data_IF_989784973161
#
_entry.id   IF_989784973161
#
_cell.length_a   1.000
_cell.length_b   1.000
_cell.length_c   1.000
_cell.angle_alpha   90.00
_cell.angle_beta   90.00
_cell.angle_gamma   90.00
#
_symmetry.space_group_name_H-M   'P 1'
#
loop_
_entity.id
_entity.type
_entity.pdbx_description
1 polymer ?
#
# COMPACT_ATOMS: atom_id res chain seq x y z
N UNK A 1 49.81 3.35 13.05
CA UNK A 1 49.21 2.52 11.95
C UNK A 1 48.35 1.70 12.53
N UNK A 2 48.39 1.07 13.71
CA UNK A 2 47.50 -0.58 14.09
C UNK A 2 45.98 0.82 14.47
N UNK A 3 45.56 1.99 14.99
CA UNK A 3 44.80 2.80 15.24
C UNK A 3 44.02 3.09 14.47
N UNK A 4 44.60 3.53 13.22
CA UNK A 4 44.01 3.52 11.77
C UNK A 4 43.24 2.23 10.95
N UNK A 5 44.23 0.95 10.91
CA UNK A 5 43.80 -0.06 10.37
C UNK A 5 42.66 -0.35 11.04
N UNK A 6 42.53 -0.13 12.58
CA UNK A 6 41.43 -0.75 13.07
C UNK A 6 40.22 0.02 13.08
N UNK A 7 40.25 1.62 12.86
CA UNK A 7 39.26 2.29 12.67
C UNK A 7 38.46 2.11 11.32
N UNK A 8 39.14 1.68 10.10
CA UNK A 8 39.00 1.70 8.45
C UNK A 8 38.59 -0.32 9.10
N UNK A 9 38.36 -1.15 9.66
CA UNK A 9 38.05 -2.09 9.70
C UNK A 9 36.47 -1.98 11.02
N UNK A 10 36.90 -1.20 11.60
CA UNK A 10 35.01 -0.41 12.34
C UNK A 10 34.20 -0.24 11.31
N UNK A 11 34.82 1.13 10.64
CA UNK A 11 34.36 1.82 9.82
C UNK A 11 33.25 1.20 8.69
N UNK A 12 34.35 -0.18 8.14
CA UNK A 12 33.64 -0.73 7.05
C UNK A 12 32.82 -1.74 7.59
N UNK A 13 32.91 -2.52 8.80
CA UNK A 13 31.94 -3.19 9.33
C UNK A 13 30.43 -2.54 9.84
N UNK A 14 30.27 -1.18 10.25
CA UNK A 14 29.53 -0.92 10.29
C UNK A 14 28.57 -0.18 9.24
N UNK A 15 29.42 -0.17 8.02
CA UNK A 15 29.18 0.12 6.61
C UNK A 15 28.27 -0.89 6.26
N UNK A 16 28.95 -2.21 6.27
CA UNK A 16 28.36 -3.40 5.40
C UNK A 16 27.08 -4.12 6.80
N UNK A 17 27.29 -3.54 8.27
CA UNK A 17 26.19 -4.08 8.82
C UNK A 17 24.59 -3.36 8.41
N UNK A 18 25.04 -1.60 8.27
CA UNK A 18 24.06 -0.92 7.55
C UNK A 18 23.67 -1.36 6.45
N UNK A 19 24.29 -1.65 5.32
CA UNK A 19 23.38 -1.80 4.26
C UNK A 19 22.86 -3.35 4.33
N UNK A 20 23.31 -4.36 5.09
CA UNK A 20 22.65 -5.47 5.85
C UNK A 20 21.21 -5.13 6.18
N UNK A 21 20.76 -5.15 7.25
CA UNK A 21 20.20 -4.23 8.09
C UNK A 21 19.21 -3.79 7.26
N UNK A 22 19.15 -2.84 6.48
CA UNK A 22 18.61 -1.96 5.42
C UNK A 22 17.96 -2.92 4.38
N UNK A 23 18.64 -3.62 3.87
CA UNK A 23 17.73 -4.84 3.04
C UNK A 23 16.92 -5.39 3.33
N UNK A 24 17.36 -6.17 4.69
CA UNK A 24 16.53 -6.52 5.53
C UNK A 24 15.02 -6.19 5.74
N UNK A 25 15.79 -4.87 6.53
CA UNK A 25 14.06 -4.10 7.10
C UNK A 25 13.67 -4.21 5.53
N UNK A 26 13.92 -4.27 4.27
CA UNK A 26 12.68 -4.03 2.97
C UNK A 26 12.58 -5.05 2.53
N UNK A 27 13.22 -5.98 2.69
CA UNK A 27 12.42 -7.34 2.62
C UNK A 27 11.64 -8.04 3.52
N UNK A 28 11.36 -7.37 4.58
CA UNK A 28 10.49 -8.23 5.70
C UNK A 28 9.12 -6.83 5.82
N UNK A 29 9.93 -5.71 5.02
CA UNK A 29 8.26 -4.61 5.00
C UNK A 29 7.71 -5.26 3.96
N UNK A 30 8.40 -5.86 2.56
CA UNK A 30 7.32 -6.33 1.70
C UNK A 30 6.93 -7.43 2.01
N UNK A 31 7.63 -8.13 2.38
CA UNK A 31 6.66 -9.90 2.81
C UNK A 31 5.80 -9.72 3.97
N UNK A 32 5.50 -8.15 4.93
CA UNK A 32 4.37 -8.03 5.34
C UNK A 32 3.21 -7.30 5.04
N UNK A 33 3.82 -6.29 3.55
CA UNK A 33 2.68 -5.86 2.39
C UNK A 33 1.62 -7.18 1.84
N UNK A 34 2.54 -7.93 1.04
CA UNK A 34 2.20 -8.91 0.67
C UNK A 34 1.06 -10.11 1.69
N UNK A 35 1.35 -10.17 3.21
CA UNK A 35 0.66 -10.51 4.12
C UNK A 35 -0.55 -9.74 4.19
N UNK A 36 -0.46 -8.69 4.37
CA UNK A 36 -1.40 -7.46 4.60
C UNK A 36 -2.26 -7.78 3.32
N UNK A 37 -1.88 -7.52 2.24
CA UNK A 37 -2.83 -7.45 0.73
C UNK A 37 -3.75 -8.44 0.67
N UNK A 38 -3.10 -9.98 1.23
CA UNK A 38 -3.76 -11.30 1.33
C UNK A 38 -4.97 -11.12 2.01
N UNK A 39 -4.98 -10.28 3.20
CA UNK A 39 -5.93 -9.59 4.01
C UNK A 39 -6.76 -9.12 3.66
N UNK A 40 -6.59 -8.28 2.56
CA UNK A 40 -7.13 -7.11 1.99
C UNK A 40 -8.20 -8.02 1.15
N UNK A 41 -7.53 -8.97 0.28
CA UNK A 41 -8.27 -9.73 -0.45
C UNK A 41 -9.16 -10.98 0.02
N UNK A 42 -9.00 -11.11 1.37
CA UNK A 42 -9.97 -12.23 2.02
C UNK A 42 -11.13 -11.24 2.42
N UNK A 43 -10.63 -10.02 3.15
CA UNK A 43 -11.63 -9.51 3.52
C UNK A 43 -12.98 -8.98 2.65
N UNK A 44 -12.05 -8.52 1.34
CA UNK A 44 -13.40 -8.01 0.57
C UNK A 44 -13.99 -9.58 -0.16
N UNK A 45 -13.41 -10.41 -0.86
CA UNK A 45 -13.73 -11.67 -0.77
C UNK A 45 -15.28 -12.24 0.33
N UNK A 46 -15.49 -11.72 1.36
CA UNK A 46 -16.54 -12.34 2.30
C UNK A 46 -17.70 -11.23 1.92
N UNK A 47 -17.31 -10.12 0.73
CA UNK A 47 -18.75 -9.60 0.43
C UNK A 47 -19.40 -10.01 -1.15
N UNK A 48 -18.50 -10.50 -1.25
CA UNK A 48 -18.45 -10.96 -2.79
C UNK A 48 -17.38 -11.43 -3.92
N UNK A 49 -17.53 -12.26 -5.17
CA UNK A 49 -16.63 -12.76 -6.42
C UNK A 49 -16.54 -11.69 -7.29
N UNK A 50 -15.64 -11.65 -7.87
CA UNK A 50 -15.60 -10.76 -9.30
C UNK A 50 -15.64 -9.29 -8.72
N UNK A 51 -15.31 -8.09 -9.29
CA UNK A 51 -15.32 -7.00 -9.73
C UNK A 51 -16.00 -6.67 -10.51
N UNK A 52 -16.73 -6.11 -10.45
CA UNK A 52 -17.75 -5.16 -12.13
C UNK A 52 -18.16 -3.33 -11.67
N UNK A 53 -17.82 -3.03 -13.03
CA UNK A 53 -18.01 -1.24 -12.80
C UNK A 53 -19.39 -1.37 -13.44
N UNK A 54 -20.25 -0.58 -13.09
CA UNK A 54 -21.64 -0.09 -13.45
C UNK A 54 -22.05 1.17 -13.36
N UNK A 55 -21.63 1.85 -14.54
CA UNK A 55 -21.83 3.20 -14.65
C UNK A 55 -20.44 3.71 -14.10
N UNK A 56 -20.92 4.68 -12.82
CA UNK A 56 -19.81 5.23 -11.95
C UNK A 56 -19.34 4.65 -10.60
N UNK A 57 -20.27 3.46 -10.55
CA UNK A 57 -20.08 2.22 -9.46
C UNK A 57 -19.21 1.05 -9.84
N UNK A 58 -18.38 0.98 -8.84
CA UNK A 58 -17.53 0.05 -8.75
C UNK A 58 -18.40 -0.96 -7.55
N UNK A 59 -18.33 -2.80 -8.12
CA UNK A 59 -19.20 -3.65 -7.61
C UNK A 59 -18.24 -4.78 -6.77
N UNK A 60 -18.36 -5.18 -5.57
CA UNK A 60 -17.80 -7.11 -5.71
C UNK A 60 -18.96 -7.43 -5.54
N UNK A 61 -19.31 -8.79 -6.33
CA UNK A 61 -20.39 -9.29 -6.30
C UNK A 61 -21.69 -8.34 -6.60
N UNK A 62 -22.53 -8.73 -5.43
CA UNK A 62 -23.75 -7.84 -5.42
C UNK A 62 -23.50 -6.31 -4.78
N UNK A 63 -22.18 -6.36 -3.82
CA UNK A 63 -21.97 -5.11 -3.36
C UNK A 63 -21.58 -3.64 -3.83
N UNK A 64 -22.29 -2.83 -3.59
CA UNK A 64 -21.47 -1.39 -4.32
C UNK A 64 -20.08 -1.01 -2.93
N UNK A 65 -19.03 -1.04 -3.27
CA UNK A 65 -18.04 -0.58 -2.91
C UNK A 65 -17.90 0.99 -2.86
N UNK A 66 -18.36 1.78 -3.48
CA UNK A 66 -18.30 3.14 -3.11
C UNK A 66 -18.72 3.68 -1.77
N UNK A 67 -17.73 4.37 -1.25
CA UNK A 67 -18.56 4.72 0.08
C UNK A 67 -18.79 4.00 0.91
N UNK A 68 -18.30 2.33 0.64
CA UNK A 68 -18.38 1.57 1.69
C UNK A 68 -17.51 1.56 2.38
N UNK A 69 -17.09 1.68 3.65
CA UNK A 69 -15.97 1.88 4.41
C UNK A 69 -16.22 0.74 5.27
N UNK A 70 -16.54 -0.40 5.98
CA UNK A 70 -16.87 -1.29 6.70
C UNK A 70 -15.36 -1.97 6.15
N UNK A 71 -15.38 -3.01 4.56
CA UNK A 71 -14.24 -3.26 4.60
C UNK A 71 -13.11 -2.85 4.41
N UNK A 72 -12.54 -1.58 4.52
CA UNK A 72 -11.58 -0.74 4.65
C UNK A 72 -10.66 -0.63 5.96
N UNK A 73 -12.16 -0.14 6.81
CA UNK A 73 -11.99 -0.20 8.18
C UNK A 73 -11.50 -1.47 9.02
N UNK A 74 -12.35 -2.73 8.63
CA UNK A 74 -11.72 -3.73 8.94
C UNK A 74 -10.50 -4.11 8.76
N UNK A 75 -9.74 -4.36 7.36
CA UNK A 75 -8.50 -4.33 7.32
C UNK A 75 -7.80 -3.34 8.02
N UNK A 76 -8.00 -2.69 8.12
CA UNK A 76 -6.92 -1.75 9.13
C UNK A 76 -7.20 -2.17 10.47
N UNK A 77 -7.78 -2.65 10.80
CA UNK A 77 -8.30 -3.20 12.47
C UNK A 77 -7.84 -4.91 12.20
N UNK A 78 -7.20 -5.41 11.10
CA UNK A 78 -6.59 -6.46 11.37
C UNK A 78 -5.32 -6.32 10.73
N UNK A 79 -4.97 -5.72 10.00
CA UNK A 79 -3.26 -5.66 9.59
C UNK A 79 -2.43 -4.59 9.94
N UNK A 80 -3.26 -3.34 10.87
CA UNK A 80 -2.75 -2.17 10.67
C UNK A 80 -2.54 -1.01 9.50
N UNK A 81 -2.60 0.00 9.61
CA UNK A 81 -2.08 0.55 8.65
C UNK A 81 -3.68 1.83 8.14
N UNK A 82 -3.24 1.56 6.78
CA UNK A 82 -4.33 2.31 5.99
C UNK A 82 -4.57 1.40 4.55
N UNK A 83 -5.95 1.41 4.47
CA UNK A 83 -6.66 0.63 3.30
C UNK A 83 -7.69 1.85 2.05
N UNK A 84 -7.14 1.61 0.75
CA UNK A 84 -8.02 2.03 0.35
C UNK A 84 -8.57 1.53 -1.30
N UNK A 85 -9.22 1.39 -1.77
CA UNK A 85 -10.16 0.94 -3.27
C UNK A 85 -10.24 2.05 -4.19
N UNK A 86 -9.70 2.16 -5.34
CA UNK A 86 -9.85 3.02 -6.44
C UNK A 86 -10.38 2.18 -7.60
N UNK A 87 -10.96 3.19 -8.08
CA UNK A 87 -11.99 2.52 -9.32
C UNK A 87 -11.07 3.50 -10.83
N UNK A 88 -10.43 2.99 -11.67
CA UNK A 88 -9.49 4.25 -12.11
C UNK A 88 -9.05 4.42 -11.54
N UNK A 89 -8.49 5.78 -11.53
CA UNK A 89 -7.70 6.91 -10.88
C UNK A 89 -8.35 7.33 -9.59
N UNK A 90 -9.63 6.90 -9.27
CA UNK A 90 -10.81 8.12 -8.81
C UNK A 90 -11.06 6.76 -6.72
N UNK A 91 -10.67 7.74 -5.94
CA UNK A 91 -10.61 6.85 -4.88
C UNK A 91 -12.26 6.85 -4.59
N UNK A 92 -12.16 5.52 -4.54
CA UNK A 92 -14.34 5.30 -4.27
C UNK A 92 -14.68 5.07 -2.51
N UNK A 93 -13.15 4.24 -1.87
CA UNK A 93 -13.62 3.87 -0.36
C UNK A 93 -12.12 3.93 0.09
N UNK A 94 -11.99 4.34 1.34
CA UNK A 94 -10.51 4.40 2.22
C UNK A 94 -10.66 5.00 3.44
N UNK A 95 -9.86 4.36 4.36
CA UNK A 95 -9.73 4.74 5.62
C UNK A 95 -8.78 5.96 6.00
N UNK A 96 -7.87 6.85 4.98
CA UNK A 96 -7.22 7.50 4.90
C UNK A 96 -7.50 8.73 5.35
N UNK A 97 -7.44 9.33 6.22
CA UNK A 97 -8.42 10.39 6.42
C UNK A 97 -7.23 11.92 6.66
N UNK A 98 -8.01 13.29 5.76
CA UNK A 98 -7.14 14.14 5.10
C UNK A 98 -7.52 15.42 6.72
N UNK A 99 -5.97 16.08 6.45
CA UNK A 99 -6.33 17.00 7.86
C UNK A 99 -7.01 17.47 8.26
N UNK A 100 -8.36 17.80 7.50
CA UNK A 100 -9.90 18.05 8.01
C UNK A 100 -10.52 17.17 8.77
N UNK A 101 -10.31 16.09 8.94
CA UNK A 101 -10.70 14.84 9.71
C UNK A 101 -11.43 14.61 8.37
N UNK A 102 -11.64 14.57 7.29
CA UNK A 102 -12.65 13.43 6.27
C UNK A 102 -11.83 12.65 5.84
N UNK A 103 -12.58 11.50 5.45
CA UNK A 103 -11.72 10.23 4.91
C UNK A 103 -11.83 11.20 2.85
N UNK A 104 -10.54 10.89 2.99
CA UNK A 104 -9.86 10.80 1.26
C UNK A 104 -10.30 10.56 -0.11
N UNK A 105 -11.34 10.19 0.02
CA UNK A 105 -12.78 9.45 -0.68
C UNK A 105 -12.89 10.77 -2.21
N UNK A 106 -13.05 10.31 -2.90
CA UNK A 106 -12.72 11.50 -4.37
C UNK A 106 -11.71 12.02 -5.03
N UNK A 107 -10.80 12.01 -4.10
CA UNK A 107 -9.32 11.90 -4.41
C UNK A 107 -8.75 10.96 -5.73
N UNK A 108 -7.65 11.73 -6.44
CA UNK A 108 -7.16 10.92 -7.25
C UNK A 108 -6.18 10.01 -7.31
N UNK A 109 -5.54 9.04 -7.10
CA UNK A 109 -4.04 8.73 -7.35
C UNK A 109 -3.30 9.19 -8.08
N UNK A 110 -1.99 9.88 -7.39
CA UNK A 110 -1.18 10.85 -8.55
C UNK A 110 -0.74 9.83 -9.33
N UNK A 111 -0.50 10.48 -10.22
CA UNK A 111 -0.01 10.07 -11.84
C UNK A 111 1.62 9.89 -11.27
N UNK A 112 2.23 8.28 -11.40
CA UNK A 112 3.60 8.14 -11.36
C UNK A 112 3.84 6.76 -11.49
N UNK A 113 4.53 5.95 -10.15
CA UNK A 113 5.11 4.89 -10.43
C UNK A 113 3.91 3.65 -10.42
N UNK A 114 3.11 4.21 -9.43
CA UNK A 114 1.81 3.00 -8.88
C UNK A 114 0.65 3.19 -9.80
N UNK A 115 0.59 4.50 -10.68
CA UNK A 115 -0.32 4.79 -11.59
C UNK A 115 -0.23 4.06 -12.64
N UNK A 116 1.14 4.00 -13.00
CA UNK A 116 1.70 2.86 -14.83
C UNK A 116 1.42 2.03 -14.33
N UNK A 117 2.13 1.45 -13.02
CA UNK A 117 2.37 -0.02 -13.04
C UNK A 117 0.74 -1.05 -13.12
N UNK A 118 -0.15 -0.62 -11.88
CA UNK A 118 -1.50 -0.73 -11.92
C UNK A 118 -2.77 -0.54 -13.07
N UNK A 119 -2.87 0.79 -13.42
CA UNK A 119 -3.54 1.24 -14.51
C UNK A 119 -3.50 0.90 -15.62
N UNK A 120 -2.17 1.33 -15.70
CA UNK A 120 -1.42 1.34 -17.11
C UNK A 120 -1.28 -0.14 -17.58
N UNK A 121 -0.25 -0.89 -16.59
CA UNK A 121 0.42 -2.34 -17.53
C UNK A 121 -0.49 -3.44 -16.64
N UNK A 122 -1.44 -3.44 -15.77
CA UNK A 122 -2.60 -4.56 -15.27
C UNK A 122 -1.36 -5.04 -14.42
N UNK A 123 -0.45 -4.26 -13.11
CA UNK A 123 0.86 -5.39 -12.03
C UNK A 123 0.51 -4.97 -11.04
N UNK A 124 0.83 -5.85 -10.33
CA UNK A 124 1.09 -5.22 -9.02
C UNK A 124 2.63 -4.27 -8.98
N UNK A 125 2.29 -3.82 -7.83
CA UNK A 125 3.42 -2.41 -7.65
C UNK A 125 3.48 -2.97 -5.69
N UNK A 126 4.82 -2.59 -5.56
CA UNK A 126 4.97 -2.88 -4.22
C UNK A 126 6.57 -2.05 -3.86
N UNK A 127 6.41 -0.81 -3.14
CA UNK A 127 7.30 0.08 -3.14
C UNK A 127 6.48 1.12 -1.89
N UNK A 128 7.68 2.41 -2.46
CA UNK A 128 7.04 3.68 -1.35
C UNK A 128 6.28 4.56 -2.82
N UNK A 129 4.85 5.01 -2.28
CA UNK A 129 4.47 6.64 -2.57
C UNK A 129 4.40 7.32 -1.60
N UNK A 130 3.87 8.35 -2.37
CA UNK A 130 3.59 9.71 -1.34
C UNK A 130 1.95 9.58 -1.25
N UNK A 131 1.31 9.76 -0.18
CA UNK A 131 -0.46 10.04 -0.14
C UNK A 131 -0.39 11.02 1.11
N UNK A 132 -1.04 12.44 0.33
CA UNK A 132 -1.00 13.80 1.29
C UNK A 132 -0.12 14.14 1.82
N UNK A 133 1.02 14.14 1.20
CA UNK A 133 2.67 14.69 1.43
C UNK A 133 3.13 13.75 2.44
N UNK A 134 2.72 12.35 2.63
CA UNK A 134 3.44 11.66 3.71
C UNK A 134 4.02 10.18 2.58
N UNK A 135 5.44 10.22 3.24
CA UNK A 135 5.86 8.85 2.42
C UNK A 135 5.15 7.49 3.20
N UNK A 136 4.51 6.66 2.25
CA UNK A 136 4.35 5.29 2.63
C UNK A 136 4.72 4.02 2.10
N UNK A 137 5.41 3.36 2.41
CA UNK A 137 5.45 1.94 1.76
C UNK A 137 3.97 1.45 1.89
N UNK A 138 3.75 1.24 0.23
CA UNK A 138 2.47 0.48 -0.50
C UNK A 138 2.20 -0.35 -1.04
N UNK A 139 1.35 -1.72 -0.88
CA UNK A 139 1.34 -2.64 -1.87
C UNK A 139 0.04 -2.07 -2.91
N UNK A 140 -0.30 -2.08 -3.86
CA UNK A 140 -1.32 -2.01 -4.97
C UNK A 140 -1.51 -3.25 -5.73
N UNK A 141 -3.26 -4.32 -6.09
CA UNK A 141 -2.62 -5.03 -7.12
C UNK A 141 -4.22 -4.12 -7.31
N UNK A 142 -4.16 -4.91 -9.27
CA UNK A 142 -5.23 -4.77 -9.82
C UNK A 142 -6.03 -5.20 -9.81
N UNK A 143 -7.44 -4.74 -9.93
CA UNK A 143 -8.54 -5.80 -9.52
C UNK A 143 -9.70 -6.00 -10.33
#
# INVERSE_FOLDING_TARGET
MVIVALGVVTCSLMAVAAVLLTRDATERAAERQETNMRVAWDVLSDYGSGFSIEGETLKVGATTLNDFTAPVDRIKTLVGGTATVFMGDMRVTTNVVKDDGKRAVGTRLKAGAVHDAVLRDGKPYRGTADILGKPYFVAYDPI
#
